data_IF_024380125114
#
_entry.id   IF_024380125114
#
_cell.length_a   1.000
_cell.length_b   1.000
_cell.length_c   1.000
_cell.angle_alpha   90.00
_cell.angle_beta   90.00
_cell.angle_gamma   90.00
#
_symmetry.space_group_name_H-M   'P 1'
#
loop_
_entity.id
_entity.type
_entity.pdbx_description
1 polymer ?
#
# COMPACT_ATOMS: atom_id res chain seq x y z
N UNK A 1 20.76 20.74 79.23
CA UNK A 1 20.56 19.81 78.22
C UNK A 1 19.14 19.41 78.19
N UNK A 2 18.33 19.14 79.09
CA UNK A 2 17.15 18.53 79.39
C UNK A 2 16.25 19.19 78.45
N UNK A 3 16.21 20.64 78.05
CA UNK A 3 15.30 21.11 77.57
C UNK A 3 15.33 21.12 75.77
N UNK A 4 16.40 21.02 75.07
CA UNK A 4 16.55 20.43 73.78
C UNK A 4 16.30 19.45 72.88
N UNK A 5 16.05 18.44 74.44
CA UNK A 5 15.61 17.21 73.60
C UNK A 5 14.24 16.97 73.81
N UNK A 6 13.45 17.70 74.87
CA UNK A 6 12.10 17.84 74.63
C UNK A 6 11.86 18.33 73.32
N UNK A 7 12.10 19.34 72.64
CA UNK A 7 11.95 20.70 71.61
C UNK A 7 11.75 19.50 70.89
N UNK A 8 13.49 18.92 70.82
CA UNK A 8 13.53 17.63 69.35
C UNK A 8 12.57 16.43 69.36
N UNK A 9 12.24 16.15 70.40
CA UNK A 9 10.69 15.28 70.59
C UNK A 9 9.87 15.82 70.12
N UNK A 10 9.41 16.86 70.50
CA UNK A 10 7.84 17.75 70.40
C UNK A 10 7.96 17.60 68.32
N UNK A 11 8.73 18.11 67.69
CA UNK A 11 9.50 17.81 66.33
C UNK A 11 9.14 17.24 65.76
N UNK A 12 10.26 15.86 66.26
CA UNK A 12 9.87 14.92 65.36
C UNK A 12 8.74 14.23 65.66
N UNK A 13 8.30 14.24 66.72
CA UNK A 13 6.39 13.95 66.59
C UNK A 13 5.59 14.37 66.06
N UNK A 14 5.84 15.96 66.18
CA UNK A 14 4.88 16.68 64.83
C UNK A 14 5.29 16.34 63.21
N UNK A 15 6.45 16.28 63.22
CA UNK A 15 6.82 15.80 61.66
C UNK A 15 6.32 14.14 61.73
N UNK A 16 6.33 13.49 62.16
CA UNK A 16 5.76 11.84 61.74
C UNK A 16 4.47 11.85 61.96
N UNK A 17 3.75 12.93 62.29
CA UNK A 17 1.98 12.91 62.53
C UNK A 17 1.88 14.02 61.23
N UNK A 18 2.48 14.82 60.93
CA UNK A 18 2.18 15.58 59.62
C UNK A 18 2.54 14.43 58.15
N UNK A 19 3.39 13.34 58.59
CA UNK A 19 3.81 12.46 57.54
C UNK A 19 2.78 11.41 57.42
N UNK A 20 1.44 10.98 58.45
CA UNK A 20 1.23 10.21 58.69
C UNK A 20 -0.26 10.83 58.21
N UNK A 21 -0.64 11.60 57.82
CA UNK A 21 -1.66 12.58 57.37
C UNK A 21 -1.52 12.84 55.87
N UNK A 22 -0.12 12.78 55.76
CA UNK A 22 0.37 13.05 54.16
C UNK A 22 -0.17 11.95 53.57
N UNK A 23 0.39 10.63 53.74
CA UNK A 23 0.04 9.47 53.33
C UNK A 23 -1.12 9.21 53.36
N UNK A 24 -2.09 9.45 54.08
CA UNK A 24 -3.39 9.31 54.39
C UNK A 24 -4.12 9.88 52.76
N UNK A 25 -4.35 11.10 52.79
CA UNK A 25 -4.54 11.71 51.73
C UNK A 25 -3.64 11.31 50.27
N UNK A 26 -2.47 10.98 50.48
CA UNK A 26 -1.96 10.40 49.27
C UNK A 26 -2.51 9.29 48.85
N UNK A 27 -3.02 7.93 49.90
CA UNK A 27 -3.46 7.12 50.03
C UNK A 27 -5.04 7.19 49.10
N UNK A 28 -5.39 7.86 49.25
CA UNK A 28 -6.72 8.28 48.76
C UNK A 28 -6.47 9.18 47.20
N UNK A 29 -5.59 9.75 47.34
CA UNK A 29 -5.31 10.79 46.10
C UNK A 29 -5.39 9.17 44.42
N UNK A 30 -4.33 8.32 45.48
CA UNK A 30 -4.04 7.70 44.59
C UNK A 30 -5.08 6.19 44.33
N UNK A 31 -6.29 6.49 45.31
CA UNK A 31 -7.50 5.19 44.97
C UNK A 31 -8.36 5.88 44.16
N UNK A 32 -8.35 7.16 44.23
CA UNK A 32 -9.17 8.14 43.24
C UNK A 32 -8.42 8.09 41.86
N UNK A 33 -7.20 7.91 41.38
CA UNK A 33 -6.31 7.79 40.55
C UNK A 33 -6.41 6.18 39.41
N UNK A 34 -6.60 5.44 40.67
CA UNK A 34 -6.46 4.09 40.06
C UNK A 34 -8.16 3.45 39.58
N UNK A 35 -9.33 3.97 40.39
CA UNK A 35 -10.61 4.21 40.14
C UNK A 35 -10.60 4.87 38.67
N UNK A 36 -10.05 6.05 38.35
CA UNK A 36 -10.58 6.79 37.33
C UNK A 36 -9.51 6.36 36.17
N UNK A 37 -8.58 5.25 36.62
CA UNK A 37 -7.15 4.85 35.27
C UNK A 37 -8.54 4.51 33.93
N UNK A 38 -8.09 5.13 33.05
CA UNK A 38 -8.81 4.50 31.96
C UNK A 38 -8.39 3.05 31.50
N UNK A 39 -8.97 2.13 32.01
CA UNK A 39 -8.80 0.58 31.73
C UNK A 39 -8.39 0.49 30.06
N UNK A 40 -6.99 0.05 29.89
CA UNK A 40 -7.01 -0.29 28.73
C UNK A 40 -7.68 -1.46 28.51
N UNK A 41 -8.93 -1.02 27.38
CA UNK A 41 -9.64 -2.05 27.11
C UNK A 41 -8.69 -2.87 25.62
N UNK A 42 -9.35 -4.14 25.83
CA UNK A 42 -8.19 -4.38 24.60
C UNK A 42 -9.38 -4.64 23.85
N UNK A 43 -8.90 -4.31 22.14
CA UNK A 43 -9.74 -4.56 21.22
C UNK A 43 -11.03 -5.54 21.14
N UNK A 44 -11.11 -6.99 21.51
CA UNK A 44 -11.77 -7.18 21.99
C UNK A 44 -13.30 -6.25 22.48
N UNK A 45 -12.91 -5.80 23.68
CA UNK A 45 -13.21 -5.08 24.81
C UNK A 45 -13.99 -3.67 24.07
N UNK A 46 -13.47 -3.19 23.25
CA UNK A 46 -13.79 -1.99 22.64
C UNK A 46 -14.89 -2.47 21.67
N UNK A 47 -14.62 -3.43 20.70
CA UNK A 47 -15.74 -4.10 19.86
C UNK A 47 -16.93 -4.38 20.62
N UNK A 48 -16.85 -5.25 22.03
CA UNK A 48 -18.17 -5.52 22.64
C UNK A 48 -18.95 -4.32 23.14
N UNK A 49 -18.36 -3.16 23.91
CA UNK A 49 -19.29 -2.24 24.02
C UNK A 49 -19.56 -1.07 22.44
N UNK A 50 -18.93 -1.40 21.80
CA UNK A 50 -19.59 -0.54 20.30
C UNK A 50 -20.70 -1.66 19.85
N UNK A 51 -21.10 -2.54 20.23
CA UNK A 51 -22.27 -3.58 19.21
C UNK A 51 -22.12 -4.43 18.24
N UNK A 52 -20.13 -4.29 18.65
CA UNK A 52 -19.37 -4.73 16.70
C UNK A 52 -19.93 -6.08 16.53
N UNK A 53 -20.73 -7.02 16.75
CA UNK A 53 -20.43 -8.51 16.95
C UNK A 53 -20.91 -8.94 15.47
N UNK A 54 -21.88 -7.98 14.72
CA UNK A 54 -22.38 -7.87 13.34
C UNK A 54 -21.26 -7.74 12.15
N UNK A 55 -19.84 -7.03 13.02
CA UNK A 55 -19.10 -6.38 12.09
C UNK A 55 -18.26 -7.44 11.68
N UNK A 56 -17.67 -8.24 12.73
CA UNK A 56 -16.64 -9.51 12.82
C UNK A 56 -17.45 -10.52 12.09
N UNK A 57 -18.51 -10.50 12.28
CA UNK A 57 -19.09 -11.70 11.06
C UNK A 57 -19.25 -11.30 9.76
N UNK A 58 -19.36 -9.81 9.22
CA UNK A 58 -19.27 -9.06 8.17
C UNK A 58 -17.71 -9.44 7.83
N UNK A 59 -16.55 -9.43 8.39
CA UNK A 59 -15.65 -9.25 7.91
C UNK A 59 -15.24 -10.78 7.97
N UNK A 60 -15.60 -11.97 8.27
CA UNK A 60 -15.24 -13.49 8.14
C UNK A 60 -16.16 -13.71 7.01
N UNK A 61 -17.08 -12.80 6.88
CA UNK A 61 -17.61 -13.22 5.51
C UNK A 61 -17.71 -12.47 4.23
N UNK A 62 -17.15 -11.47 4.14
CA UNK A 62 -16.15 -10.88 3.34
C UNK A 62 -14.86 -11.57 2.95
N UNK A 63 -14.23 -11.77 4.26
CA UNK A 63 -12.93 -12.81 3.77
C UNK A 63 -13.49 -14.05 3.02
N UNK A 64 -14.02 -14.94 3.33
CA UNK A 64 -14.72 -15.74 3.02
C UNK A 64 -15.05 -15.97 1.19
N UNK A 65 -15.93 -15.14 1.11
CA UNK A 65 -15.91 -14.39 -0.27
C UNK A 65 -14.77 -13.82 -0.88
N UNK A 66 -14.47 -12.52 -0.66
CA UNK A 66 -12.85 -12.72 -1.39
C UNK A 66 -11.81 -14.13 -1.54
N UNK A 67 -11.86 -15.28 -0.55
CA UNK A 67 -10.91 -16.24 -1.22
C UNK A 67 -11.88 -17.38 -1.58
N UNK A 68 -13.22 -17.31 -2.31
CA UNK A 68 -13.78 -17.67 -3.32
C UNK A 68 -13.84 -17.17 -4.64
N UNK A 69 -13.85 -15.69 -4.53
CA UNK A 69 -12.99 -14.69 -5.40
C UNK A 69 -12.16 -14.87 -5.95
N UNK A 70 -11.17 -15.03 -5.40
CA UNK A 70 -9.36 -15.74 -5.66
C UNK A 70 -9.38 -16.95 -6.06
N UNK A 71 -9.89 -17.75 -6.01
CA UNK A 71 -10.33 -19.26 -6.20
C UNK A 71 -10.83 -19.46 -7.86
N UNK A 72 -11.53 -18.59 -7.85
CA UNK A 72 -12.47 -18.28 -9.07
C UNK A 72 -11.33 -17.56 -10.34
N UNK A 73 -10.53 -16.74 -9.75
CA UNK A 73 -9.81 -15.86 -10.64
C UNK A 73 -10.49 -14.76 -11.01
N UNK A 74 -9.77 -13.67 -11.25
CA UNK A 74 -10.49 -12.48 -11.20
C UNK A 74 -11.02 -11.70 -12.61
N UNK A 75 -10.50 -12.67 -13.84
CA UNK A 75 -10.89 -12.79 -14.59
C UNK A 75 -11.70 -13.79 -15.99
N UNK A 76 -11.84 -14.88 -15.09
CA UNK A 76 -12.81 -16.34 -15.83
C UNK A 76 -14.19 -16.25 -16.55
N UNK A 77 -14.74 -14.89 -15.87
CA UNK A 77 -15.95 -15.03 -15.87
C UNK A 77 -16.63 -13.87 -16.98
N UNK A 78 -15.67 -12.71 -17.37
CA UNK A 78 -15.89 -11.40 -17.76
C UNK A 78 -15.46 -11.26 -19.65
N UNK A 79 -14.72 -12.61 -20.27
CA UNK A 79 -14.53 -12.79 -21.41
C UNK A 79 -16.04 -13.26 -22.22
N UNK A 80 -16.50 -12.54 -23.30
CA UNK A 80 -17.27 -12.89 -24.23
C UNK A 80 -16.30 -13.45 -25.09
N UNK A 81 -16.02 -14.89 -24.85
CA UNK A 81 -15.73 -15.59 -25.90
C UNK A 81 -15.79 -15.68 -27.50
N UNK A 82 -15.71 -14.39 -28.02
CA UNK A 82 -15.86 -14.25 -29.02
C UNK A 82 -15.23 -14.94 -30.26
N UNK A 83 -15.85 -16.25 -30.67
CA UNK A 83 -15.39 -17.25 -31.89
C UNK A 83 -15.90 -16.31 -33.17
N UNK A 84 -14.79 -15.60 -34.11
CA UNK A 84 -15.11 -15.79 -35.56
C UNK A 84 -15.27 -14.12 -36.21
N UNK A 85 -14.11 -13.09 -36.23
CA UNK A 85 -13.80 -12.83 -37.68
C UNK A 85 -12.31 -12.46 -37.61
N UNK A 86 -12.02 -12.82 -39.00
CA UNK A 86 -10.62 -11.39 -39.22
C UNK A 86 -10.08 -10.35 -38.61
N UNK A 87 -10.78 -9.92 -37.39
CA UNK A 87 -9.71 -8.49 -36.23
C UNK A 87 -8.62 -9.20 -35.93
N UNK A 88 -8.00 -8.15 -35.64
CA UNK A 88 -6.67 -8.29 -35.24
C UNK A 88 -6.51 -8.61 -33.84
N UNK A 89 -6.19 -9.62 -33.55
CA UNK A 89 -6.34 -10.54 -31.98
C UNK A 89 -5.44 -9.30 -31.05
N UNK A 90 -5.73 -8.89 -29.90
CA UNK A 90 -4.89 -8.20 -29.08
C UNK A 90 -4.43 -8.87 -28.31
N UNK A 91 -2.46 -8.82 -28.11
CA UNK A 91 -2.34 -9.41 -27.36
C UNK A 91 -1.88 -8.97 -25.83
N UNK A 92 -1.19 -7.90 -26.01
CA UNK A 92 -1.03 -7.06 -24.84
C UNK A 92 -1.61 -5.50 -25.38
N UNK A 93 -1.63 -4.74 -24.08
CA UNK A 93 -1.40 -3.25 -24.22
C UNK A 93 0.01 -2.87 -23.34
N UNK A 94 0.54 -1.86 -23.79
CA UNK A 94 2.27 -1.26 -23.94
C UNK A 94 1.34 -0.31 -23.29
N UNK A 95 1.87 0.31 -22.19
CA UNK A 95 1.27 1.36 -21.62
C UNK A 95 3.30 2.31 -21.72
N UNK A 96 2.78 3.97 -21.88
CA UNK A 96 4.28 4.60 -21.26
C UNK A 96 3.87 5.35 -20.09
N UNK A 97 5.00 5.52 -19.32
CA UNK A 97 4.87 5.88 -17.74
C UNK A 97 4.83 7.53 -18.18
N UNK A 98 4.38 8.47 -17.93
CA UNK A 98 4.56 9.76 -18.09
C UNK A 98 3.93 10.82 -17.48
N UNK A 99 3.03 10.57 -16.32
CA UNK A 99 2.42 11.03 -16.00
C UNK A 99 0.41 10.99 -16.69
N UNK A 100 -0.41 10.66 -15.74
CA UNK A 100 -1.87 10.73 -16.42
C UNK A 100 -1.67 12.51 -17.19
N UNK A 101 -2.84 12.15 -18.20
CA UNK A 101 -3.23 13.35 -19.23
C UNK A 101 -2.11 13.86 -20.20
N UNK A 102 -0.61 13.52 -19.83
CA UNK A 102 0.42 13.86 -20.73
C UNK A 102 0.39 13.66 -21.90
N UNK A 103 -0.48 13.38 -22.57
CA UNK A 103 -1.19 12.98 -24.11
C UNK A 103 0.48 13.03 -25.01
N UNK A 104 0.57 14.55 -25.43
CA UNK A 104 1.39 15.28 -26.49
C UNK A 104 3.08 14.17 -26.01
N UNK A 105 3.43 14.49 -24.72
CA UNK A 105 4.41 13.52 -24.06
C UNK A 105 4.59 12.14 -24.62
N UNK A 106 3.30 11.71 -24.24
CA UNK A 106 3.22 10.03 -24.55
C UNK A 106 3.44 9.66 -26.25
N UNK A 107 2.53 10.40 -26.67
CA UNK A 107 3.28 10.52 -28.30
C UNK A 107 4.25 10.85 -28.66
N UNK A 108 5.16 11.68 -28.35
CA UNK A 108 6.93 11.66 -28.48
C UNK A 108 7.26 10.82 -28.52
N UNK A 109 7.01 10.31 -27.23
CA UNK A 109 7.83 8.68 -26.42
C UNK A 109 7.62 7.46 -28.34
N UNK A 110 5.83 7.85 -28.25
CA UNK A 110 5.78 6.90 -28.95
C UNK A 110 6.23 6.44 -30.58
N UNK A 111 6.43 7.75 -30.95
CA UNK A 111 7.08 8.37 -32.55
C UNK A 111 8.68 8.32 -32.53
N UNK A 112 9.50 8.27 -31.48
CA UNK A 112 10.86 8.46 -31.29
C UNK A 112 11.56 6.61 -31.04
N UNK A 113 10.83 5.83 -29.88
CA UNK A 113 11.10 5.13 -29.87
C UNK A 113 10.13 3.86 -29.24
N UNK A 114 10.03 2.45 -29.92
CA UNK A 114 9.66 1.63 -29.54
C UNK A 114 10.95 0.40 -29.85
N UNK A 115 11.71 -0.50 -29.23
CA UNK A 115 12.35 -1.30 -29.79
C UNK A 115 11.66 -2.43 -30.30
N UNK A 116 11.16 -2.71 -31.54
CA UNK A 116 10.17 -3.23 -32.05
C UNK A 116 11.37 -4.60 -32.28
N UNK A 117 12.53 -4.41 -32.89
CA UNK A 117 13.38 -5.88 -32.29
C UNK A 117 13.04 -6.31 -30.98
N UNK A 118 12.83 -7.49 -30.44
CA UNK A 118 12.65 -7.72 -29.10
C UNK A 118 11.89 -7.72 -28.33
N UNK A 119 10.84 -7.04 -28.60
CA UNK A 119 9.17 -6.41 -28.15
C UNK A 119 8.50 -7.61 -28.56
N UNK A 120 8.39 -7.60 -30.04
CA UNK A 120 7.44 -8.66 -30.44
C UNK A 120 7.81 -10.10 -29.79
N UNK A 121 9.12 -10.62 -29.66
CA UNK A 121 9.56 -11.52 -29.49
C UNK A 121 9.18 -12.09 -28.02
N UNK A 122 9.13 -10.98 -27.31
CA UNK A 122 8.66 -11.26 -25.76
C UNK A 122 6.97 -11.37 -25.72
N UNK A 123 6.19 -10.09 -26.53
CA UNK A 123 5.24 -10.68 -26.50
C UNK A 123 4.37 -12.04 -27.30
N UNK A 124 5.30 -12.82 -28.07
CA UNK A 124 4.83 -14.07 -28.76
C UNK A 124 5.45 -15.00 -27.60
N UNK A 125 6.36 -15.17 -27.02
CA UNK A 125 6.83 -16.02 -26.01
C UNK A 125 6.12 -15.67 -24.35
N UNK A 126 5.25 -14.60 -24.32
CA UNK A 126 4.40 -14.23 -23.19
C UNK A 126 2.80 -14.36 -23.76
N UNK A 127 2.63 -14.61 -24.94
CA UNK A 127 1.11 -14.72 -25.62
C UNK A 127 0.03 -15.43 -24.81
N UNK A 128 0.50 -16.86 -24.25
CA UNK A 128 -0.16 -17.77 -23.31
C UNK A 128 -0.19 -17.23 -22.31
N UNK A 129 0.36 -15.99 -21.49
CA UNK A 129 -0.42 -15.62 -19.81
C UNK A 129 -0.85 -14.22 -19.83
N UNK A 130 -2.08 -14.97 -19.68
CA UNK A 130 -3.29 -14.66 -19.20
C UNK A 130 -3.24 -13.32 -17.90
N UNK A 131 -2.27 -13.74 -17.53
CA UNK A 131 -2.38 -12.03 -16.29
C UNK A 131 -0.69 -11.09 -16.34
N UNK A 132 -0.10 -11.66 -17.20
CA UNK A 132 1.19 -10.95 -17.53
C UNK A 132 1.21 -9.27 -17.14
N UNK A 133 2.10 -8.96 -16.12
CA UNK A 133 2.16 -7.70 -15.78
C UNK A 133 4.18 -7.74 -15.89
N UNK A 134 4.21 -6.81 -16.83
CA UNK A 134 5.58 -6.97 -17.09
C UNK A 134 6.40 -5.55 -17.30
N UNK A 135 7.70 -5.68 -16.71
CA UNK A 135 8.31 -3.97 -17.01
C UNK A 135 9.54 -4.59 -15.86
N UNK A 136 10.07 -3.06 -15.85
CA UNK A 136 11.17 -2.62 -14.78
C UNK A 136 10.99 -2.94 -13.42
N UNK A 137 10.92 -4.36 -12.68
CA UNK A 137 10.23 -4.30 -11.70
C UNK A 137 10.99 -4.02 -11.01
N UNK A 138 10.67 -3.13 -9.59
CA UNK A 138 11.32 -2.43 -8.33
C UNK A 138 10.46 -2.71 -7.23
N UNK A 139 11.10 -2.74 -6.16
CA UNK A 139 10.34 -2.26 -4.88
C UNK A 139 11.50 -1.54 -3.78
N UNK A 140 11.44 -0.76 -3.18
CA UNK A 140 12.35 0.37 -3.17
C UNK A 140 11.61 1.10 -1.80
N UNK A 141 12.81 2.25 -1.43
CA UNK A 141 11.83 3.11 -0.26
C UNK A 141 11.26 3.84 -0.30
N UNK A 142 9.78 3.85 -0.16
CA UNK A 142 8.93 4.50 0.65
C UNK A 142 8.88 6.45 0.52
N UNK A 143 9.02 7.30 -0.52
CA UNK A 143 9.30 8.72 -0.12
C UNK A 143 8.27 9.40 0.70
N UNK A 144 8.53 9.57 1.96
CA UNK A 144 6.95 10.00 2.90
C UNK A 144 7.80 11.62 3.30
N UNK A 145 9.08 12.03 3.03
CA UNK A 145 9.01 13.24 3.50
C UNK A 145 8.01 14.49 2.03
N UNK A 146 8.11 15.37 2.19
CA UNK A 146 7.29 15.96 1.94
C UNK A 146 8.11 17.08 0.39
N UNK A 147 7.61 17.28 -0.28
CA UNK A 147 8.32 18.15 -1.22
C UNK A 147 9.91 17.52 -1.98
N UNK A 148 10.06 16.22 -1.91
CA UNK A 148 10.99 15.38 -2.31
C UNK A 148 10.15 14.89 -3.67
N UNK A 149 10.77 14.66 -4.63
CA UNK A 149 10.87 13.91 -5.65
C UNK A 149 10.13 13.01 -5.12
N UNK A 150 9.48 12.29 -6.42
CA UNK A 150 8.16 10.89 -6.03
C UNK A 150 7.86 10.91 -4.46
N UNK A 151 7.75 12.23 -3.93
CA UNK A 151 6.62 12.17 -2.91
C UNK A 151 5.30 11.78 -2.90
N UNK A 152 4.70 10.79 -2.53
CA UNK A 152 3.45 11.00 -2.17
C UNK A 152 2.53 11.03 -1.24
N UNK A 153 1.17 11.39 -1.07
CA UNK A 153 0.62 11.80 -0.02
C UNK A 153 0.27 10.55 0.70
N UNK A 154 0.00 10.18 0.01
CA UNK A 154 -0.93 8.53 0.64
C UNK A 154 0.04 7.69 0.62
N UNK A 155 1.38 8.19 1.12
CA UNK A 155 2.58 7.44 0.93
C UNK A 155 2.42 5.97 2.18
N UNK A 156 1.77 6.02 3.34
CA UNK A 156 1.44 4.99 4.69
C UNK A 156 0.42 3.82 3.26
N UNK A 157 0.10 3.72 2.25
CA UNK A 157 -0.98 2.95 1.82
C UNK A 157 0.17 1.73 1.45
N UNK A 158 1.60 2.16 0.45
CA UNK A 158 2.17 1.28 -0.45
C UNK A 158 3.15 0.34 0.16
N UNK A 159 3.00 -0.18 1.33
CA UNK A 159 4.09 -1.13 2.09
C UNK A 159 4.08 -1.19 3.09
N UNK A 160 4.85 -1.46 3.68
CA UNK A 160 5.34 -2.09 5.32
C UNK A 160 5.99 -0.89 6.49
N UNK A 161 6.03 0.31 5.85
CA UNK A 161 6.52 1.73 6.09
C UNK A 161 8.15 2.04 5.40
N UNK A 162 8.21 0.44 5.35
CA UNK A 162 9.83 1.12 4.43
C UNK A 162 10.13 0.64 2.98
N UNK A 163 8.96 0.20 2.43
CA UNK A 163 9.49 -0.82 1.31
C UNK A 163 7.74 -0.39 0.54
N UNK A 164 8.23 0.22 -0.68
CA UNK A 164 6.68 0.15 -1.70
C UNK A 164 6.89 -1.25 -2.18
N UNK A 165 5.47 -1.67 -2.72
CA UNK A 165 5.07 -2.92 -2.82
C UNK A 165 5.86 -3.34 -4.33
N UNK A 166 5.88 -4.21 -4.63
CA UNK A 166 6.35 -4.32 -5.80
C UNK A 166 5.43 -3.93 -7.24
N UNK A 167 6.17 -3.06 -8.22
CA UNK A 167 5.10 -2.43 -8.92
C UNK A 167 6.78 -2.02 -10.20
N UNK A 168 6.02 -2.23 -11.88
CA UNK A 168 6.98 -2.02 -13.15
C UNK A 168 7.34 -0.47 -12.82
N UNK A 169 8.51 -0.04 -12.58
CA UNK A 169 9.39 1.13 -12.35
C UNK A 169 9.73 1.35 -13.93
N UNK A 170 10.21 3.00 -14.44
CA UNK A 170 10.14 3.03 -15.51
C UNK A 170 9.87 3.60 -16.86
N UNK A 171 9.93 3.59 -17.99
CA UNK A 171 8.99 4.28 -18.50
C UNK A 171 8.32 3.55 -19.45
N UNK A 172 7.90 1.99 -19.85
CA UNK A 172 7.41 1.01 -20.14
C UNK A 172 6.55 0.47 -19.14
N UNK A 173 5.33 -0.27 -19.06
CA UNK A 173 4.82 -1.02 -19.21
C UNK A 173 4.37 -2.19 -19.92
N UNK A 174 4.24 -3.45 -19.76
CA UNK A 174 2.88 -4.06 -20.84
C UNK A 174 2.17 -5.57 -19.73
N UNK A 175 1.03 -5.08 -20.30
CA UNK A 175 0.25 -5.89 -19.41
C UNK A 175 -0.51 -6.85 -20.33
N UNK A 176 -1.06 -7.55 -20.17
CA UNK A 176 -1.64 -9.21 -20.71
C UNK A 176 -3.42 -8.04 -21.59
N UNK A 177 -3.51 -9.33 -22.60
CA UNK A 177 -5.03 -8.53 -22.65
C UNK A 177 -6.07 -8.60 -21.53
N UNK A 178 -5.88 -9.39 -20.93
CA UNK A 178 -6.84 -9.52 -19.77
C UNK A 178 -7.15 -8.67 -18.14
N UNK A 179 -5.86 -8.45 -18.21
CA UNK A 179 -5.34 -7.27 -17.14
C UNK A 179 -5.72 -6.07 -17.54
N UNK A 180 -5.89 -5.51 -19.07
CA UNK A 180 -5.74 -4.42 -19.87
C UNK A 180 -7.53 -4.08 -19.97
N UNK A 181 -8.00 -5.44 -20.31
CA UNK A 181 -9.63 -5.42 -19.73
C UNK A 181 -10.26 -5.02 -18.18
N UNK A 182 -9.87 -5.68 -17.71
CA UNK A 182 -10.00 -5.68 -16.22
C UNK A 182 -10.07 -4.15 -15.68
N UNK A 183 -8.99 -3.17 -16.42
CA UNK A 183 -8.47 -2.33 -15.71
C UNK A 183 -9.46 -1.36 -16.20
N UNK A 184 -9.99 -1.38 -18.23
CA UNK A 184 -10.53 -0.97 -18.24
C UNK A 184 -12.23 -0.58 -17.86
N UNK A 185 -12.90 -2.39 -17.53
CA UNK A 185 -13.94 -2.52 -16.83
C UNK A 185 -14.51 -1.83 -15.97
N UNK A 186 -13.26 -2.30 -14.91
CA UNK A 186 -13.14 -1.61 -13.10
C UNK A 186 -12.85 -0.01 -13.54
N UNK A 187 -12.63 0.70 -14.10
CA UNK A 187 -11.85 1.72 -14.30
C UNK A 187 -12.23 3.13 -13.26
N UNK A 188 -13.95 2.94 -13.14
CA UNK A 188 -14.33 3.92 -12.53
C UNK A 188 -14.15 3.33 -10.48
N UNK A 189 -13.68 2.09 -10.25
CA UNK A 189 -13.51 1.81 -9.22
C UNK A 189 -11.84 1.85 -8.67
N UNK A 190 -10.92 1.73 -9.60
CA UNK A 190 -9.72 2.28 -9.25
C UNK A 190 -9.27 2.79 -9.05
N UNK A 191 -8.69 2.93 -7.88
CA UNK A 191 -7.96 4.31 -7.23
C UNK A 191 -6.93 4.52 -7.73
N UNK A 192 -6.49 5.82 -8.22
CA UNK A 192 -5.47 7.03 -9.00
C UNK A 192 -4.68 7.49 -7.67
N UNK A 193 -3.70 8.00 -7.75
CA UNK A 193 -2.48 7.68 -6.94
C UNK A 193 -1.66 8.77 -7.65
N UNK A 194 -0.79 9.57 -7.20
CA UNK A 194 -0.05 10.89 -7.56
C UNK A 194 0.92 10.57 -9.13
N UNK A 195 1.46 9.40 -8.79
CA UNK A 195 2.20 8.22 -9.93
C UNK A 195 1.57 7.50 -10.85
N UNK A 196 1.43 7.21 -12.17
CA UNK A 196 0.62 6.05 -12.77
C UNK A 196 1.51 4.75 -12.74
N UNK A 197 2.67 4.89 -12.38
CA UNK A 197 3.49 3.32 -11.95
C UNK A 197 2.83 2.80 -10.52
N UNK A 198 2.69 3.85 -9.04
CA UNK A 198 1.79 3.53 -7.90
C UNK A 198 0.32 2.86 -8.34
N UNK A 199 -0.27 3.73 -9.54
CA UNK A 199 -1.44 3.51 -9.40
C UNK A 199 -1.56 2.24 -10.18
N UNK A 200 -0.77 1.56 -11.26
CA UNK A 200 -1.14 0.58 -11.62
C UNK A 200 -1.10 -0.44 -11.01
N UNK A 201 0.72 -0.44 -10.20
CA UNK A 201 0.91 -1.39 -9.41
C UNK A 201 -0.08 -1.76 -8.28
N UNK A 202 -0.84 -0.93 -7.86
CA UNK A 202 -1.68 -0.99 -6.78
C UNK A 202 -2.61 -2.03 -7.16
N UNK A 203 -3.81 -1.56 -8.80
CA UNK A 203 -3.99 -2.38 -9.03
C UNK A 203 -3.64 -4.12 -9.45
N UNK A 204 -2.41 -4.01 -9.85
CA UNK A 204 -2.16 -4.96 -9.97
C UNK A 204 -1.83 -6.34 -8.81
N UNK A 205 -1.91 -5.43 -7.53
CA UNK A 205 -2.03 -6.50 -6.30
C UNK A 205 -2.89 -7.00 -5.95
N UNK A 206 -4.38 -5.97 -6.33
CA UNK A 206 -5.49 -6.00 -6.10
C UNK A 206 -6.28 -7.55 -6.56
N UNK A 207 -5.45 -7.91 -8.26
CA UNK A 207 -5.38 -9.11 -8.69
C UNK A 207 -4.38 -10.64 -8.80
N UNK A 208 -4.35 -11.41 -9.18
CA UNK A 208 -3.85 -12.23 -9.84
C UNK A 208 -2.94 -12.04 -10.68
N UNK A 209 -2.05 -10.80 -10.64
CA UNK A 209 -0.98 -10.52 -11.63
C UNK A 209 0.05 -11.32 -11.26
N UNK A 210 0.59 -12.05 -12.83
CA UNK A 210 2.47 -12.46 -12.61
C UNK A 210 2.84 -11.29 -13.02
N UNK A 211 3.93 -10.70 -11.67
CA UNK A 211 5.23 -10.08 -11.89
C UNK A 211 6.39 -10.46 -12.63
N UNK A 212 6.51 -10.18 -14.41
CA UNK A 212 7.65 -10.59 -14.96
C UNK A 212 8.70 -9.32 -14.69
N UNK A 213 9.59 -9.11 -14.30
CA UNK A 213 10.81 -8.27 -14.50
C UNK A 213 11.33 -8.60 -15.90
N UNK A 214 11.92 -7.32 -16.15
CA UNK A 214 12.63 -7.50 -17.62
C UNK A 214 13.73 -6.29 -17.29
N UNK A 215 14.74 -6.21 -17.58
CA UNK A 215 15.72 -5.68 -17.70
C UNK A 215 15.98 -4.62 -18.93
N UNK A 216 15.28 -5.38 -20.12
CA UNK A 216 15.13 -4.32 -21.51
C UNK A 216 14.57 -3.06 -21.12
N UNK A 217 13.60 -3.14 -19.74
CA UNK A 217 12.50 -2.25 -19.58
C UNK A 217 12.83 -1.12 -18.67
N UNK A 218 14.42 -1.33 -17.93
CA UNK A 218 14.97 -0.88 -17.48
C UNK A 218 15.48 0.48 -17.29
N UNK A 219 15.85 1.78 -17.02
CA UNK A 219 16.55 2.64 -17.47
C UNK A 219 17.99 2.29 -16.41
N UNK A 220 18.88 2.03 -16.98
CA UNK A 220 20.10 1.60 -16.75
C UNK A 220 20.94 3.13 -16.57
N UNK A 221 21.79 3.76 -15.58
CA UNK A 221 22.79 4.83 -15.78
C UNK A 221 23.78 4.64 -16.67
N UNK A 222 24.43 3.30 -16.91
CA UNK A 222 25.45 3.37 -17.85
C UNK A 222 25.00 3.37 -19.27
N UNK A 223 23.74 2.98 -20.08
CA UNK A 223 23.25 3.32 -21.41
C UNK A 223 22.37 4.39 -21.29
N UNK A 224 22.78 5.35 -21.21
CA UNK A 224 22.24 6.38 -22.16
C UNK A 224 20.86 5.52 -23.34
N UNK A 225 20.24 5.08 -22.82
CA UNK A 225 19.19 4.55 -23.88
C UNK A 225 17.71 5.49 -23.91
N UNK A 226 18.10 6.36 -25.42
CA UNK A 226 17.09 7.69 -25.49
C UNK A 226 15.53 7.71 -24.57
N UNK A 227 15.26 6.40 -24.08
CA UNK A 227 13.71 6.07 -23.12
C UNK A 227 14.00 6.97 -21.99
N UNK A 228 15.34 6.68 -21.55
CA UNK A 228 14.84 7.25 -19.93
C UNK A 228 15.84 9.01 -19.62
N UNK A 229 16.48 8.97 -21.11
CA UNK A 229 16.51 10.83 -21.90
C UNK A 229 15.10 11.58 -21.52
N UNK A 230 14.04 10.88 -21.35
CA UNK A 230 13.27 12.36 -21.29
C UNK A 230 11.95 12.10 -19.73
N UNK A 231 12.34 10.73 -19.29
CA UNK A 231 12.05 10.43 -17.95
C UNK A 231 11.57 11.41 -17.12
#
# INVERSE_FOLDING_TARGET
>A
MAFFSCVAWLYVAGRLWQDAENRKLLANLLKRNIEQKPKILTIEDKLMVLGCKDLERRIVEVEMDLTLAKSQGYLKHQLPQSESSSQRKLLAVIGVYTGFGRYLKRNTFRGSWMPREGLIGLLEHRRHQDSAYIGCMKSGEVVSEEGKLWYEPEWWKFGDEKSYFRHASGSLIILSKNLAHYINTNSASLKTYAHDDISVGSWMMGVQAIYIDDNRLCCSSIRQDKVCSVA
#
